data_IF_140844042233
#
_entry.id   IF_140844042233
#
_cell.length_a   1.000
_cell.length_b   1.000
_cell.length_c   1.000
_cell.angle_alpha   90.00
_cell.angle_beta   90.00
_cell.angle_gamma   90.00
#
_symmetry.space_group_name_H-M   'P 1'
#
loop_
_entity.id
_entity.type
_entity.pdbx_description
1 polymer ?
#
# COMPACT_ATOMS: atom_id res chain seq x y z
N UNK A 1 -6.11 6.05 -19.91
CA UNK A 1 -4.49 6.34 -19.66
C UNK A 1 -3.53 4.90 -20.49
N UNK A 2 -2.64 4.97 -21.37
CA UNK A 2 -1.84 3.57 -21.68
C UNK A 2 -1.27 3.64 -21.04
N UNK A 3 -1.41 2.56 -19.78
CA UNK A 3 -0.50 1.45 -18.39
C UNK A 3 0.38 0.59 -19.70
N UNK A 4 0.40 0.31 -21.00
CA UNK A 4 0.53 -0.86 -21.67
C UNK A 4 2.17 -0.41 -22.41
N UNK A 5 2.29 0.43 -22.48
CA UNK A 5 3.97 1.25 -22.72
C UNK A 5 4.93 1.57 -21.42
N UNK A 6 4.34 1.74 -19.62
CA UNK A 6 4.97 2.26 -18.83
C UNK A 6 6.13 0.88 -18.56
N UNK A 7 7.26 1.69 -18.06
CA UNK A 7 8.24 1.05 -17.54
C UNK A 7 7.61 0.22 -16.31
N UNK A 8 6.68 1.19 -15.15
CA UNK A 8 5.87 0.52 -14.07
C UNK A 8 5.24 1.34 -14.02
N UNK A 9 3.95 0.88 -13.09
CA UNK A 9 2.48 1.09 -12.48
C UNK A 9 2.33 1.13 -11.07
N UNK A 10 1.68 2.37 -10.40
CA UNK A 10 0.99 1.58 -8.50
C UNK A 10 0.52 0.84 -8.43
N UNK A 11 0.57 0.11 -7.66
CA UNK A 11 -0.01 -1.41 -7.03
C UNK A 11 -0.73 -1.23 -5.69
N UNK A 12 -1.72 -1.88 -5.72
CA UNK A 12 -2.55 -1.78 -4.35
C UNK A 12 -1.28 -2.35 -3.11
N UNK A 13 -1.40 -1.84 -1.70
CA UNK A 13 -0.25 -2.38 -0.93
C UNK A 13 -0.70 -3.71 -1.07
N UNK A 14 0.76 -4.20 -0.81
CA UNK A 14 0.85 -5.39 -0.85
C UNK A 14 1.27 -6.62 -1.85
N UNK A 15 0.87 -5.39 -3.47
CA UNK A 15 1.16 -5.76 -4.68
C UNK A 15 2.37 -5.69 -4.48
N UNK A 16 3.30 -4.56 -4.72
CA UNK A 16 4.71 -4.16 -5.11
C UNK A 16 5.58 -4.35 -4.19
N UNK A 17 5.52 -4.07 -2.79
CA UNK A 17 6.27 -4.13 -1.68
C UNK A 17 5.61 -5.26 -0.68
N UNK A 18 5.93 -6.09 -0.41
CA UNK A 18 6.04 -7.75 0.59
C UNK A 18 5.47 -6.91 1.92
N UNK A 19 4.66 -7.97 2.45
CA UNK A 19 4.12 -7.54 4.09
C UNK A 19 5.06 -6.95 4.91
N UNK A 20 6.28 -8.10 4.71
CA UNK A 20 7.92 -7.55 5.90
C UNK A 20 8.13 -6.03 5.61
N UNK A 21 8.18 -5.55 4.17
CA UNK A 21 8.59 -4.17 3.94
C UNK A 21 7.77 -3.33 4.73
N UNK A 22 6.41 -3.85 4.61
CA UNK A 22 5.42 -2.53 4.89
C UNK A 22 5.72 -2.73 6.43
N UNK A 23 5.81 -3.94 7.39
CA UNK A 23 5.83 -3.89 8.53
C UNK A 23 7.13 -2.98 9.48
N UNK A 24 8.23 -3.50 8.29
CA UNK A 24 9.89 -3.07 8.99
C UNK A 24 8.84 -1.29 8.39
N UNK A 25 8.41 -0.76 7.88
CA UNK A 25 8.20 1.06 7.48
C UNK A 25 7.65 1.46 8.31
N UNK A 26 6.27 0.77 8.47
CA UNK A 26 5.27 1.25 10.21
C UNK A 26 5.93 1.16 11.25
N UNK A 27 7.09 0.25 11.46
CA UNK A 27 7.88 -0.09 12.96
C UNK A 27 8.65 1.40 13.07
N UNK A 28 9.37 1.38 11.81
CA UNK A 28 10.04 2.49 12.06
C UNK A 28 9.44 3.79 12.02
N UNK A 29 8.24 4.30 11.68
CA UNK A 29 7.62 5.51 11.43
C UNK A 29 7.16 5.45 12.89
N UNK A 30 6.82 4.85 13.80
CA UNK A 30 6.41 4.57 15.42
C UNK A 30 7.19 5.07 15.68
N UNK A 31 8.49 4.28 15.60
CA UNK A 31 9.48 4.42 16.41
C UNK A 31 10.47 6.31 16.25
N UNK A 32 10.05 6.62 15.43
CA UNK A 32 10.11 8.29 15.56
C UNK A 32 9.34 9.17 15.64
N UNK A 33 8.66 8.16 16.71
CA UNK A 33 7.18 9.15 17.14
C UNK A 33 6.20 9.46 16.60
N UNK A 34 5.82 8.93 15.49
CA UNK A 34 4.65 9.19 14.73
C UNK A 34 3.46 8.58 15.48
N UNK A 35 2.15 9.05 15.78
CA UNK A 35 0.85 8.58 16.23
C UNK A 35 -0.02 9.09 15.33
N UNK A 36 -0.03 9.90 14.05
CA UNK A 36 -1.32 10.24 13.43
C UNK A 36 -1.94 8.91 12.63
N UNK A 37 -2.39 9.31 11.42
CA UNK A 37 -4.20 9.09 10.45
C UNK A 37 -2.63 8.38 9.31
N UNK A 38 -2.51 6.79 9.42
CA UNK A 38 -2.00 6.54 7.59
C UNK A 38 -3.38 6.32 6.67
N UNK A 39 -2.94 7.38 5.47
CA UNK A 39 -4.12 7.44 4.61
C UNK A 39 -3.60 6.70 3.17
N UNK A 40 -4.79 6.11 2.98
CA UNK A 40 -4.67 5.46 2.06
C UNK A 40 -5.00 6.23 -0.07
N UNK A 41 -4.42 6.19 -0.58
CA UNK A 41 -4.82 6.40 -2.20
C UNK A 41 -4.39 5.06 -3.19
N UNK A 42 -5.43 4.97 -3.83
CA UNK A 42 -5.35 3.61 -4.36
C UNK A 42 -5.80 4.04 -5.93
N UNK A 43 -4.42 4.13 -6.82
CA UNK A 43 -4.34 4.19 -7.74
C UNK A 43 -4.19 2.73 -8.95
N UNK A 44 -4.27 1.62 -8.22
CA UNK A 44 -3.70 0.36 -9.34
C UNK A 44 -4.60 0.55 -10.74
N UNK A 45 -4.08 0.82 -12.17
CA UNK A 45 -4.82 0.89 -13.22
C UNK A 45 -5.03 -0.91 -13.68
N UNK A 46 -4.16 -2.25 -12.60
CA UNK A 46 -4.64 -3.35 -13.17
C UNK A 46 -5.74 -3.79 -12.27
N UNK A 47 -6.60 -3.78 -11.34
CA UNK A 47 -7.72 -4.07 -10.84
C UNK A 47 -9.02 -2.95 -10.59
N UNK A 48 -9.47 -3.16 -10.14
CA UNK A 48 -10.94 -2.14 -9.65
C UNK A 48 -10.62 -1.27 -8.58
N UNK A 49 -11.01 0.00 -8.96
CA UNK A 49 -10.58 0.74 -7.74
C UNK A 49 -10.88 0.34 -6.00
N UNK A 50 -12.43 -0.33 -6.23
CA UNK A 50 -13.08 -1.56 -4.95
C UNK A 50 -12.23 -2.28 -4.26
N UNK A 51 -11.49 -3.23 -5.19
CA UNK A 51 -10.57 -4.32 -4.80
C UNK A 51 -10.00 -4.33 -4.65
N UNK A 52 -9.14 -3.12 -4.79
CA UNK A 52 -7.96 -2.96 -4.35
C UNK A 52 -7.40 -1.61 -2.98
N UNK A 53 -8.67 -1.20 -3.02
CA UNK A 53 -8.90 -0.43 -1.93
C UNK A 53 -8.90 -1.76 -0.75
N UNK A 54 -10.05 -2.59 -0.50
CA UNK A 54 -10.07 -3.47 0.05
C UNK A 54 -8.67 -4.39 0.46
N UNK A 55 -8.17 -4.85 -0.84
CA UNK A 55 -6.56 -5.80 -0.76
C UNK A 55 -5.84 -4.66 0.14
N UNK A 56 -5.85 -3.74 -0.26
CA UNK A 56 -4.67 -2.49 0.44
C UNK A 56 -5.03 -2.65 1.86
N UNK A 57 -6.42 -2.42 2.36
CA UNK A 57 -6.94 -2.39 3.40
C UNK A 57 -6.04 -3.65 4.60
N UNK A 58 -6.31 -4.70 3.98
CA UNK A 58 -6.37 -6.27 4.45
C UNK A 58 -4.77 -5.92 4.46
N UNK A 59 -3.97 -5.71 3.98
CA UNK A 59 -2.83 -5.58 3.63
C UNK A 59 -2.48 -4.62 4.79
N UNK A 60 -2.84 -3.26 4.95
CA UNK A 60 -2.63 -2.70 6.02
C UNK A 60 -3.15 -3.38 7.70
N UNK A 61 -3.56 -3.64 7.79
CA UNK A 61 -4.45 -4.46 9.40
C UNK A 61 -3.31 -5.64 9.93
N UNK A 62 -2.70 -6.14 8.84
CA UNK A 62 -1.47 -6.90 9.30
C UNK A 62 0.14 -6.61 9.50
N UNK A 63 0.02 -5.15 9.19
CA UNK A 63 1.40 -4.31 9.17
C UNK A 63 1.24 -3.40 10.03
N UNK A 64 0.30 -2.58 10.42
CA UNK A 64 -0.24 -1.15 11.40
C UNK A 64 0.48 -1.76 12.50
N UNK A 65 1.09 -1.35 13.27
CA UNK A 65 1.58 -1.48 14.65
C UNK A 65 1.03 -0.73 15.69
#
# INVERSE_FOLDING_TARGET
MNVKHRAWNYVAVGYGQDLQWWKTFFSVVRMVGYEGFVSLEMEDLTMSPEAGVDASIAALKQVLV
#
